data_IF_053661947122
#
_entry.id   IF_053661947122
#
_cell.length_a   1.000
_cell.length_b   1.000
_cell.length_c   1.000
_cell.angle_alpha   90.00
_cell.angle_beta   90.00
_cell.angle_gamma   90.00
#
_symmetry.space_group_name_H-M   'P 1'
#
loop_
_entity.id
_entity.type
_entity.pdbx_description
1 polymer ?
#
# COMPACT_ATOMS: atom_id res chain seq x y z
N UNK A 1 11.11 7.61 -9.27
CA UNK A 1 11.81 6.54 -7.93
C UNK A 1 10.81 6.65 -7.37
N UNK A 2 10.76 5.69 -6.61
CA UNK A 2 10.07 4.95 -4.87
C UNK A 2 9.07 6.14 -4.58
N UNK A 3 9.68 7.04 -4.05
CA UNK A 3 9.11 8.48 -3.48
C UNK A 3 7.94 9.62 -4.33
N UNK A 4 8.31 9.40 -5.93
CA UNK A 4 7.56 10.18 -6.61
C UNK A 4 6.34 9.19 -6.93
N UNK A 5 6.65 7.70 -6.95
CA UNK A 5 5.32 7.02 -7.58
C UNK A 5 4.39 6.78 -5.64
N UNK A 6 4.96 7.35 -4.69
CA UNK A 6 3.97 6.94 -3.46
C UNK A 6 2.89 8.33 -3.31
N UNK A 7 4.15 9.41 -3.96
CA UNK A 7 3.13 10.94 -3.56
C UNK A 7 1.93 10.53 -4.68
N UNK A 8 2.20 10.38 -5.45
CA UNK A 8 1.07 9.76 -6.92
C UNK A 8 0.08 9.30 -6.69
N UNK A 9 0.38 8.09 -5.94
CA UNK A 9 -0.75 7.02 -5.71
C UNK A 9 -1.41 7.60 -4.23
N UNK A 10 -0.70 8.79 -3.32
CA UNK A 10 -1.44 9.07 -2.73
C UNK A 10 -2.67 10.19 -2.73
N UNK A 11 -1.77 11.04 -3.92
CA UNK A 11 -2.75 12.08 -4.82
C UNK A 11 -3.90 11.60 -5.48
N UNK A 12 -3.96 10.66 -5.69
CA UNK A 12 -4.44 9.83 -6.83
C UNK A 12 -5.68 8.91 -5.70
N UNK A 13 -5.51 9.06 -4.32
CA UNK A 13 -6.43 8.30 -3.33
C UNK A 13 -6.50 6.72 -3.86
N UNK A 14 -5.24 6.43 -4.07
CA UNK A 14 -5.13 4.41 -4.20
C UNK A 14 -4.58 4.12 -2.61
N UNK A 15 -4.99 4.67 -1.87
CA UNK A 15 -4.62 3.72 -0.62
C UNK A 15 -5.85 3.62 0.38
N UNK A 16 -5.94 2.22 -0.07
CA UNK A 16 -7.67 2.33 0.53
C UNK A 16 -7.29 0.90 2.02
N UNK A 17 -7.84 1.69 3.46
CA UNK A 17 -7.96 0.88 4.31
C UNK A 17 -9.15 0.08 4.82
N UNK A 18 -8.84 -1.36 4.84
CA UNK A 18 -9.73 -2.46 4.96
C UNK A 18 -10.09 -2.74 6.46
N UNK A 19 -10.76 -3.35 7.00
CA UNK A 19 -10.23 -3.18 8.63
C UNK A 19 -9.51 -4.50 8.88
N UNK A 20 -8.73 -5.45 8.28
CA UNK A 20 -7.81 -6.11 8.48
C UNK A 20 -6.24 -5.84 7.99
N UNK A 21 -6.26 -5.12 6.56
CA UNK A 21 -5.26 -4.76 5.87
C UNK A 21 -5.51 -3.20 5.49
N UNK A 22 -4.21 -2.88 4.45
CA UNK A 22 -4.42 -1.33 3.57
C UNK A 22 -3.84 -2.16 2.09
N UNK A 23 -4.48 -1.73 1.08
CA UNK A 23 -4.44 -2.06 -0.23
C UNK A 23 -3.91 -0.84 -0.76
N UNK A 24 -2.87 -0.50 -1.63
CA UNK A 24 -2.63 0.29 -2.54
C UNK A 24 -2.70 -0.50 -4.02
N UNK A 25 -3.42 0.59 -4.40
CA UNK A 25 -3.97 -0.06 -6.08
C UNK A 25 -2.82 0.62 -6.78
N UNK A 26 -2.13 -0.46 -7.25
CA UNK A 26 -0.75 -0.07 -7.97
C UNK A 26 -1.27 -0.17 -9.65
N UNK A 27 -0.17 0.25 -10.54
CA UNK A 27 -0.73 0.45 -12.12
C UNK A 27 -0.81 -0.96 -13.01
N UNK A 28 0.00 -2.34 -12.09
CA UNK A 28 -0.33 -3.51 -12.37
C UNK A 28 -1.46 -4.04 -11.80
N UNK A 29 -1.88 -4.24 -10.38
CA UNK A 29 -2.56 -4.46 -9.84
C UNK A 29 -2.76 -4.20 -8.58
N UNK A 30 -3.05 -4.87 -7.65
CA UNK A 30 -3.37 -4.52 -6.24
C UNK A 30 -2.43 -4.95 -4.97
N UNK A 31 -1.73 -4.38 -3.79
CA UNK A 31 -0.96 -4.55 -3.19
C UNK A 31 -1.58 -4.72 -2.22
N UNK A 32 -1.19 -5.45 -0.89
CA UNK A 32 -1.52 -5.35 0.38
C UNK A 32 -0.12 -5.00 1.47
N UNK A 33 -0.35 -4.25 1.89
CA UNK A 33 0.16 -3.48 3.10
C UNK A 33 -0.58 -3.94 4.33
N UNK A 34 0.91 -4.49 4.96
CA UNK A 34 0.64 -4.50 6.56
C UNK A 34 2.41 -5.12 7.57
N UNK A 35 1.55 -3.88 8.31
CA UNK A 35 3.29 -4.18 9.21
C UNK A 35 4.70 -3.41 8.91
N UNK A 36 4.72 -2.75 7.88
CA UNK A 36 5.86 -2.33 6.89
C UNK A 36 5.73 -3.12 5.50
N UNK A 37 5.34 -4.41 5.66
CA UNK A 37 5.87 -5.14 4.41
C UNK A 37 4.69 -5.12 3.33
N UNK A 38 4.91 -5.25 1.92
CA UNK A 38 4.12 -5.42 0.89
C UNK A 38 4.37 -6.48 0.27
N UNK A 39 3.06 -7.17 -0.21
CA UNK A 39 2.86 -8.10 -1.72
C UNK A 39 3.62 -8.22 -2.54
N UNK A 40 4.44 -6.79 -3.43
CA UNK A 40 4.78 -6.56 -4.22
C UNK A 40 6.11 -7.30 -4.22
N UNK A 41 6.58 -7.36 -6.01
CA UNK A 41 7.79 -8.22 -6.34
C UNK A 41 8.79 -7.49 -5.65
N UNK A 42 8.88 -6.17 -5.76
CA UNK A 42 10.02 -4.86 -5.29
C UNK A 42 9.99 -5.42 -3.92
N UNK A 43 9.17 -5.58 -2.75
CA UNK A 43 9.93 -5.81 -1.76
C UNK A 43 10.38 -7.13 -1.72
N UNK A 44 9.67 -8.25 -1.74
CA UNK A 44 9.84 -9.43 -2.36
C UNK A 44 11.30 -10.20 -2.74
N UNK A 45 11.88 -9.20 -3.30
CA UNK A 45 13.26 -9.54 -4.33
C UNK A 45 14.04 -8.18 -4.49
N UNK A 46 14.01 -7.05 -3.95
CA UNK A 46 14.91 -5.99 -3.95
C UNK A 46 15.36 -5.37 -3.05
N UNK A 47 14.55 -5.74 -2.20
CA UNK A 47 14.85 -5.38 -0.70
C UNK A 47 15.39 -5.66 0.69
N UNK A 48 16.00 -5.07 1.53
CA UNK A 48 16.00 -6.04 2.95
C UNK A 48 14.78 -5.48 3.95
N UNK A 49 14.20 -7.10 3.87
CA UNK A 49 13.12 -6.80 4.83
C UNK A 49 13.51 -6.68 6.60
N UNK A 50 14.81 -6.46 6.73
CA UNK A 50 15.02 -6.06 8.12
C UNK A 50 15.63 -4.78 8.30
N UNK A 51 16.05 -3.75 6.78
CA UNK A 51 16.47 -2.49 6.84
C UNK A 51 15.22 -1.55 6.70
N UNK A 52 14.75 -0.52 7.83
CA UNK A 52 13.70 0.26 7.99
C UNK A 52 13.95 1.48 6.85
N UNK A 53 14.89 1.39 6.48
CA UNK A 53 14.95 2.67 5.03
C UNK A 53 14.51 2.20 3.98
N UNK A 54 14.95 0.75 3.66
CA UNK A 54 14.43 0.09 2.20
C UNK A 54 13.20 -0.32 2.45
N UNK A 55 12.12 0.23 1.69
CA UNK A 55 10.91 0.54 1.17
C UNK A 55 10.46 0.63 0.35
N UNK A 56 9.89 -0.51 -0.25
CA UNK A 56 9.02 -0.22 -1.69
C UNK A 56 7.97 1.16 -1.84
N UNK A 57 8.24 1.29 -3.00
CA UNK A 57 6.91 2.31 -2.99
C UNK A 57 5.48 2.72 -2.76
N UNK A 58 5.11 1.67 -2.17
CA UNK A 58 3.50 1.39 -1.99
C UNK A 58 3.54 1.33 0.06
N UNK A 59 5.18 0.90 0.55
CA UNK A 59 4.68 0.84 2.33
C UNK A 59 4.95 3.18 1.71
N UNK A 60 5.88 2.92 1.24
CA UNK A 60 5.85 4.57 1.45
C UNK A 60 4.48 5.06 1.30
N UNK A 61 3.89 4.99 0.23
CA UNK A 61 2.78 5.86 0.07
C UNK A 61 1.78 5.69 1.30
N UNK A 62 1.57 4.53 2.09
CA UNK A 62 0.68 4.13 2.91
C UNK A 62 1.60 5.35 4.66
N UNK A 63 2.34 5.31 4.80
CA UNK A 63 3.01 5.72 5.57
C UNK A 63 2.67 7.13 5.53
N UNK A 64 2.86 7.69 4.30
CA UNK A 64 2.82 9.12 3.63
C UNK A 64 1.07 9.62 4.21
N UNK A 65 0.41 8.77 2.93
CA UNK A 65 -1.46 9.23 3.39
C UNK A 65 -1.65 8.87 5.40
N UNK A 66 -0.81 8.04 5.56
CA UNK A 66 -1.57 8.07 7.07
C UNK A 66 -0.83 9.73 8.02
N UNK A 67 0.28 9.53 7.79
CA UNK A 67 0.96 10.82 8.35
C UNK A 67 0.07 12.31 7.70
N UNK A 68 -0.74 12.19 6.71
CA UNK A 68 -1.56 13.28 6.09
C UNK A 68 -3.34 13.40 6.42
N UNK A 69 -3.67 12.08 6.47
CA UNK A 69 -5.25 11.89 6.52
C UNK A 69 -5.78 11.58 5.58
N UNK A 70 -4.83 11.14 4.21
CA UNK A 70 -5.38 11.06 2.76
C UNK A 70 -5.21 9.41 2.23
N UNK A 71 -6.01 8.32 3.51
CA UNK A 71 -6.17 6.88 3.54
C UNK A 71 -7.96 7.14 3.23
N UNK A 72 -8.26 6.27 2.30
CA UNK A 72 -9.60 6.34 2.05
C UNK A 72 -9.85 4.38 2.75
N UNK A 73 -11.34 4.91 3.63
CA UNK A 73 -11.59 4.20 4.78
C UNK A 73 -12.96 3.00 4.46
N UNK A 74 -12.69 1.97 4.49
CA UNK A 74 -13.66 1.09 4.14
C UNK A 74 -14.13 0.58 5.18
N UNK A 75 -15.31 0.35 5.52
CA UNK A 75 -16.24 -0.54 6.78
C UNK A 75 -16.03 -1.94 6.52
N UNK A 76 -15.53 -2.82 5.28
CA UNK A 76 -16.09 -3.77 4.86
C UNK A 76 -14.56 -5.11 5.13
N UNK A 77 -14.87 -6.09 5.27
CA UNK A 77 -13.83 -6.84 5.56
C UNK A 77 -13.17 -7.18 3.73
N UNK A 78 -11.92 -7.31 3.31
CA UNK A 78 -11.81 -7.22 2.08
C UNK A 78 -11.80 -8.91 1.32
N UNK A 79 -12.47 -9.88 1.90
CA UNK A 79 -13.07 -11.35 2.12
C UNK A 79 -14.89 -11.22 1.16
N UNK A 80 -15.01 -9.94 1.65
CA UNK A 80 -16.41 -9.69 0.83
C UNK A 80 -16.20 -8.80 -0.46
N UNK A 81 -14.97 -8.20 -1.03
CA UNK A 81 -15.00 -7.73 -1.74
C UNK A 81 -14.49 -8.49 -2.67
N UNK A 82 -13.57 -9.61 -2.38
CA UNK A 82 -13.12 -10.62 -3.55
C UNK A 82 -13.97 -11.62 -4.20
N UNK A 83 -14.75 -11.67 -3.50
CA UNK A 83 -16.30 -12.29 -4.25
C UNK A 83 -16.36 -12.08 -5.87
N UNK A 84 -16.14 -10.65 -5.92
CA UNK A 84 -16.95 -10.02 -7.01
C UNK A 84 -16.14 -9.50 -8.32
N UNK A 85 -14.79 -10.42 -8.04
CA UNK A 85 -13.91 -10.44 -9.44
C UNK A 85 -13.28 -11.66 -10.27
#
# INVERSE_FOLDING_TARGET
>A
GRGARAIEAVSEGRIKRYRDFTVVVGHEDEYVVEDGGCTCKDSAYNLDPEDPHERCWHVLAVAIAERIGEVDYHEMWYSEVREFI
#
